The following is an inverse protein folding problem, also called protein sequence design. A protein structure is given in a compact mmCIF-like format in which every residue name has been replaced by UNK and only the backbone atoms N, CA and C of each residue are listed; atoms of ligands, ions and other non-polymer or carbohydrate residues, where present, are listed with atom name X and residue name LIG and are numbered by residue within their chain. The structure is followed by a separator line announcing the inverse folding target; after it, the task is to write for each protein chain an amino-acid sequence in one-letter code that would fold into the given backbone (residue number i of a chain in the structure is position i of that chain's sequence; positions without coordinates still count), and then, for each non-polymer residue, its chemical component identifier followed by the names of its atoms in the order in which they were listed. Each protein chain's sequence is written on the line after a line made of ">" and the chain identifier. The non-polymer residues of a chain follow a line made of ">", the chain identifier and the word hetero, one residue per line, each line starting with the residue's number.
data_IF_189463983115
#
_entry.id   IF_189463983115
#
_cell.length_a   1.000
_cell.length_b   1.000
_cell.length_c   1.000
_cell.angle_alpha   90.00
_cell.angle_beta   90.00
_cell.angle_gamma   90.00
#
_symmetry.space_group_name_H-M   'P 1'
#
loop_
_entity.id
_entity.type
_entity.pdbx_description
1 polymer ?
#
# COMPACT_ATOMS: atom_id res chain seq x y z
N UNK A 1 -34.29 76.26 37.07
CA UNK A 1 -32.96 76.90 37.38
C UNK A 1 -32.21 76.87 36.47
N UNK A 2 -31.67 78.25 35.93
CA UNK A 2 -31.14 78.10 34.31
C UNK A 2 -29.61 78.42 34.29
N UNK A 3 -29.24 77.93 33.13
CA UNK A 3 -28.33 78.15 32.64
C UNK A 3 -27.07 77.07 32.52
N UNK A 4 -25.73 76.97 31.68
CA UNK A 4 -25.91 76.80 29.94
C UNK A 4 -24.69 75.86 29.76
N UNK A 5 -25.18 75.52 28.62
CA UNK A 5 -23.58 74.87 27.55
C UNK A 5 -22.29 75.47 27.77
N UNK A 6 -21.17 74.44 27.90
CA UNK A 6 -20.57 75.22 27.73
C UNK A 6 -19.04 73.49 26.75
N UNK A 7 -18.92 74.00 25.71
CA UNK A 7 -18.17 73.09 24.78
C UNK A 7 -16.89 72.97 25.13
N UNK A 8 -16.00 72.05 25.22
CA UNK A 8 -14.67 71.70 24.21
C UNK A 8 -14.98 70.51 23.19
N UNK A 9 -14.38 70.74 22.19
CA UNK A 9 -13.41 69.83 21.35
C UNK A 9 -12.82 68.41 21.37
N UNK A 10 -13.04 67.12 20.58
CA UNK A 10 -12.84 66.33 20.46
C UNK A 10 -11.93 65.95 18.62
N UNK A 11 -10.62 65.80 18.69
CA UNK A 11 -9.79 65.96 17.74
C UNK A 11 -10.36 64.53 17.15
N UNK A 12 -10.33 64.55 15.85
CA UNK A 12 -10.30 63.49 14.77
C UNK A 12 -9.27 62.74 14.76
N UNK A 13 -9.02 61.78 15.32
CA UNK A 13 -7.87 60.88 15.21
C UNK A 13 -8.04 60.40 13.94
N UNK A 14 -7.51 60.44 12.47
CA UNK A 14 -7.15 59.40 11.50
C UNK A 14 -6.80 57.88 12.02
N UNK A 15 -7.61 57.01 11.81
CA UNK A 15 -6.51 55.45 12.11
C UNK A 15 -6.37 54.69 10.59
N UNK A 16 -5.44 55.26 10.40
CA UNK A 16 -4.60 54.53 9.26
C UNK A 16 -4.58 53.36 9.70
N UNK A 17 -5.88 52.32 8.69
CA UNK A 17 -5.10 50.62 8.75
C UNK A 17 -4.31 49.95 7.98
N UNK A 18 -3.24 49.76 8.67
CA UNK A 18 -1.87 48.77 7.98
C UNK A 18 -2.35 47.49 7.53
N UNK A 19 -2.52 47.38 6.55
CA UNK A 19 -2.60 45.91 6.09
C UNK A 19 -1.12 45.46 5.96
N UNK A 20 -1.27 44.38 7.27
CA UNK A 20 -0.41 43.48 7.23
C UNK A 20 -0.25 42.34 6.13
N UNK A 21 0.12 42.13 5.08
CA UNK A 21 0.08 41.25 4.41
C UNK A 21 1.11 39.73 4.62
N UNK A 22 1.33 39.19 5.47
CA UNK A 22 1.60 38.38 5.93
C UNK A 22 1.99 37.15 4.88
N UNK A 23 3.17 37.23 3.91
CA UNK A 23 3.72 36.13 2.94
C UNK A 23 4.08 34.70 4.03
N UNK A 24 3.16 34.22 4.44
CA UNK A 24 3.60 32.34 4.35
C UNK A 24 4.60 31.94 3.61
N UNK A 25 5.57 32.10 4.29
CA UNK A 25 6.36 31.33 3.22
C UNK A 25 6.21 29.51 3.83
N UNK A 26 5.43 29.28 2.49
CA UNK A 26 5.26 27.23 3.09
C UNK A 26 6.71 26.83 2.72
N UNK A 27 7.27 26.53 4.09
CA UNK A 27 8.02 25.72 4.02
C UNK A 27 8.01 24.30 3.39
N UNK A 28 8.76 24.19 2.57
CA UNK A 28 8.39 22.65 1.72
C UNK A 28 9.42 21.46 2.67
N UNK A 29 8.20 21.05 3.36
CA UNK A 29 9.21 20.08 4.16
C UNK A 29 9.85 18.67 3.57
N UNK A 30 11.23 18.64 2.90
CA UNK A 30 11.86 18.03 2.46
C UNK A 30 11.35 16.37 3.55
N UNK A 31 10.42 15.84 2.93
CA UNK A 31 10.00 14.43 3.14
C UNK A 31 11.73 13.70 3.04
N UNK A 32 11.85 13.04 4.67
CA UNK A 32 13.25 11.99 4.52
C UNK A 32 13.19 10.76 3.53
N UNK A 33 14.27 11.35 2.78
CA UNK A 33 14.51 10.03 1.84
C UNK A 33 14.63 8.79 3.08
N UNK A 34 13.49 7.60 2.62
CA UNK A 34 13.47 6.85 3.76
C UNK A 34 14.94 5.82 3.43
N UNK A 35 15.67 5.63 4.93
CA UNK A 35 16.68 4.65 4.58
C UNK A 35 16.53 3.51 3.80
N UNK A 36 17.30 3.45 2.60
CA UNK A 36 17.36 1.85 2.38
C UNK A 36 17.89 1.20 3.66
N UNK A 37 16.87 0.23 3.84
CA UNK A 37 17.29 -0.96 4.53
C UNK A 37 18.25 -2.15 3.42
N UNK A 38 19.17 -2.32 4.23
CA UNK A 38 20.00 -3.48 3.69
C UNK A 38 19.14 -4.49 2.92
N UNK A 39 19.01 -5.04 2.04
CA UNK A 39 18.46 -6.38 1.62
C UNK A 39 19.29 -7.09 2.45
N UNK A 40 18.24 -8.61 2.78
CA UNK A 40 18.41 -9.71 3.41
C UNK A 40 19.57 -10.30 2.10
N UNK A 41 20.82 -11.02 2.94
CA UNK A 41 21.63 -11.76 1.84
C UNK A 41 21.68 -13.14 1.83
N UNK A 42 20.44 -13.08 0.66
CA UNK A 42 20.48 -14.18 -0.40
C UNK A 42 21.50 -14.64 -1.51
N UNK A 43 21.66 -15.73 -1.92
CA UNK A 43 22.86 -15.77 -2.53
C UNK A 43 22.15 -16.07 -4.16
N UNK A 44 21.28 -15.92 -4.51
CA UNK A 44 20.22 -15.82 -5.43
C UNK A 44 19.52 -15.43 -5.70
N UNK A 45 18.28 -14.89 -7.06
CA UNK A 45 17.14 -14.37 -7.28
C UNK A 45 15.93 -15.79 -6.98
N UNK A 46 16.65 -17.38 -7.31
CA UNK A 46 15.70 -18.67 -7.05
C UNK A 46 15.64 -18.45 -5.77
N UNK A 47 16.76 -18.12 -4.60
CA UNK A 47 16.79 -18.50 -3.06
C UNK A 47 15.11 -17.45 -2.80
N UNK A 48 15.59 -16.64 -3.06
CA UNK A 48 14.18 -15.44 -3.04
C UNK A 48 13.41 -15.64 -3.53
N UNK A 49 13.05 -16.22 -4.25
CA UNK A 49 11.65 -16.88 -4.94
C UNK A 49 11.23 -17.85 -4.19
N UNK A 50 12.13 -18.73 -3.85
CA UNK A 50 12.05 -19.92 -2.49
C UNK A 50 11.33 -19.33 -1.27
N UNK A 51 12.19 -18.49 -0.88
CA UNK A 51 11.79 -18.02 0.26
C UNK A 51 10.34 -17.16 0.02
N UNK A 52 10.05 -16.83 -0.57
CA UNK A 52 9.08 -16.40 -1.04
C UNK A 52 7.50 -17.01 -0.91
N UNK A 53 7.83 -18.51 -1.81
CA UNK A 53 7.26 -19.18 -1.93
C UNK A 53 6.39 -19.83 -0.41
N UNK A 54 7.27 -20.04 0.81
CA UNK A 54 7.48 -20.27 2.30
C UNK A 54 6.46 -19.22 2.60
N UNK A 55 6.91 -18.10 2.44
CA UNK A 55 5.80 -16.35 2.86
C UNK A 55 4.86 -16.86 2.49
N UNK A 56 4.60 -16.93 0.98
CA UNK A 56 3.54 -17.11 0.66
C UNK A 56 2.54 -18.23 1.01
N UNK A 57 3.11 -18.95 0.80
CA UNK A 57 2.27 -21.07 1.79
C UNK A 57 1.85 -20.37 3.31
N UNK A 58 2.96 -19.64 4.23
CA UNK A 58 2.84 -19.85 5.89
C UNK A 58 2.89 -18.42 6.48
N UNK A 59 2.80 -17.64 5.91
CA UNK A 59 3.12 -16.96 7.08
C UNK A 59 1.17 -15.79 6.94
N UNK A 60 0.94 -15.61 8.17
CA UNK A 60 -0.32 -15.14 8.67
C UNK A 60 -0.17 -13.72 8.50
N UNK A 61 0.77 -13.17 8.87
CA UNK A 61 1.18 -11.61 8.36
C UNK A 61 0.14 -11.28 10.24
N UNK A 62 0.53 -12.33 11.20
CA UNK A 62 -0.37 -12.12 12.17
C UNK A 62 -1.22 -11.74 12.41
N UNK A 63 -2.37 -11.91 11.14
CA UNK A 63 -3.70 -11.97 11.10
C UNK A 63 -4.31 -13.48 12.08
N UNK A 64 -5.98 -13.19 12.65
CA UNK A 64 -7.02 -13.74 13.40
C UNK A 64 -7.66 -14.76 12.71
N UNK A 65 -7.65 -14.07 11.48
CA UNK A 65 -8.73 -14.94 10.73
C UNK A 65 -8.53 -16.51 9.98
N UNK A 66 -9.32 -17.47 10.31
CA UNK A 66 -9.01 -18.86 9.79
C UNK A 66 -9.87 -19.06 9.23
N UNK A 67 -9.99 -18.75 7.79
CA UNK A 67 -10.42 -18.95 6.46
C UNK A 67 -9.44 -20.16 5.45
N UNK A 68 -10.03 -21.16 5.20
CA UNK A 68 -9.62 -21.79 4.31
C UNK A 68 -10.77 -22.56 3.72
N UNK A 69 -10.22 -22.70 2.10
CA UNK A 69 -11.31 -23.10 0.86
C UNK A 69 -11.70 -24.83 1.66
N UNK A 70 -12.80 -25.24 1.48
CA UNK A 70 -13.43 -26.81 2.30
C UNK A 70 -12.62 -27.94 1.65
N UNK A 71 -11.83 -27.76 1.44
CA UNK A 71 -10.39 -29.25 -0.14
C UNK A 71 -9.36 -28.52 1.42
N UNK A 72 -8.86 -27.96 1.85
CA UNK A 72 -7.69 -27.43 2.52
C UNK A 72 -7.57 -28.58 3.75
N UNK A 73 -6.05 -29.11 3.14
CA UNK A 73 -5.45 -30.14 3.95
C UNK A 73 -5.47 -30.06 5.74
N UNK A 74 -4.88 -28.62 6.20
CA UNK A 74 -4.04 -28.29 7.21
C UNK A 74 -4.19 -26.67 6.96
N UNK A 75 -3.86 -26.38 8.56
CA UNK A 75 -4.49 -25.13 8.98
C UNK A 75 -5.50 -23.94 9.15
N UNK A 76 -5.67 -23.81 10.19
CA UNK A 76 -6.81 -22.77 10.43
C UNK A 76 -6.55 -21.24 10.69
N UNK A 77 -4.83 -20.74 9.93
CA UNK A 77 -4.77 -19.46 9.87
C UNK A 77 -4.86 -19.04 8.08
N UNK A 78 -5.36 -17.62 7.87
CA UNK A 78 -5.22 -17.57 7.11
C UNK A 78 -3.88 -17.13 6.13
N UNK A 79 -3.37 -17.93 5.17
CA UNK A 79 -1.97 -17.44 4.68
C UNK A 79 -2.40 -16.70 3.29
N UNK A 80 -1.70 -16.42 2.33
CA UNK A 80 -2.24 -15.95 0.99
C UNK A 80 -2.66 -17.44 0.65
N UNK A 81 -1.71 -18.60 0.65
CA UNK A 81 -2.48 -20.07 0.25
C UNK A 81 -4.20 -20.33 0.42
N UNK A 82 -4.47 -19.66 1.18
CA UNK A 82 -5.86 -20.24 1.78
C UNK A 82 -6.90 -19.65 0.58
N UNK A 83 -6.57 -18.27 -0.10
CA UNK A 83 -7.23 -17.85 -1.51
C UNK A 83 -6.55 -18.39 -2.42
N UNK A 84 -5.44 -18.44 -2.61
CA UNK A 84 -4.60 -18.53 -3.89
C UNK A 84 -3.80 -20.24 -3.96
N UNK A 85 -4.30 -20.87 -4.15
CA UNK A 85 -4.55 -22.36 -3.70
C UNK A 85 -3.38 -23.00 -4.46
N UNK A 86 -2.17 -24.22 -4.77
CA UNK A 86 -1.55 -24.87 -5.73
C UNK A 86 -0.36 -23.73 -5.29
N UNK A 87 0.25 -22.83 -4.10
CA UNK A 87 0.89 -21.83 -4.69
C UNK A 87 0.63 -20.68 -5.96
N UNK A 88 -0.64 -20.66 -5.81
CA UNK A 88 -1.29 -18.87 -6.81
C UNK A 88 -1.40 -19.88 -8.03
N UNK A 89 -1.03 -21.21 -8.46
CA UNK A 89 -0.75 -21.77 -10.00
C UNK A 89 -1.80 -22.13 -9.90
N UNK A 90 -3.01 -22.04 -9.35
CA UNK A 90 -4.43 -22.26 -10.02
C UNK A 90 -5.05 -21.60 -10.09
N UNK A 91 -6.32 -21.12 -10.18
CA UNK A 91 -7.91 -20.15 -9.83
C UNK A 91 -8.21 -20.74 -8.23
N UNK A 92 -8.51 -19.62 -7.72
CA UNK A 92 -8.61 -19.78 -6.50
C UNK A 92 -10.17 -18.92 -6.17
N UNK A 93 -10.77 -19.26 -4.63
CA UNK A 93 -11.76 -18.53 -4.51
C UNK A 93 -11.53 -17.27 -2.86
N UNK A 94 -11.82 -16.40 -2.87
CA UNK A 94 -12.06 -15.61 -1.66
C UNK A 94 -13.30 -16.47 -0.92
N UNK A 95 -13.03 -15.70 0.71
CA UNK A 95 -14.40 -16.27 1.16
C UNK A 95 -15.39 -16.21 1.32
N UNK A 96 -15.71 -14.81 0.50
CA UNK A 96 -17.40 -14.15 -0.46
C UNK A 96 -17.37 -15.44 -1.53
N UNK A 97 -16.56 -16.19 -1.41
CA UNK A 97 -17.10 -17.33 -2.81
C UNK A 97 -16.20 -16.26 -4.54
N UNK A 98 -16.17 -15.40 -4.66
CA UNK A 98 -15.72 -14.76 -5.39
C UNK A 98 -14.22 -15.38 -5.88
N UNK A 99 -14.56 -15.68 -7.23
CA UNK A 99 -13.32 -16.48 -8.45
C UNK A 99 -11.66 -15.63 -8.15
N UNK A 100 -11.06 -16.39 -8.19
CA UNK A 100 -9.51 -15.56 -8.11
C UNK A 100 -8.86 -15.95 -9.13
N UNK A 101 -8.36 -15.70 -10.34
CA UNK A 101 -7.31 -15.93 -11.27
C UNK A 101 -6.07 -16.75 -10.79
N UNK A 102 -5.20 -17.38 -11.36
CA UNK A 102 -4.37 -18.07 -11.39
C UNK A 102 -3.04 -16.86 -11.17
N UNK A 103 -2.38 -16.90 -10.28
CA UNK A 103 -0.97 -15.59 -10.48
C UNK A 103 -0.08 -16.09 -11.32
N UNK A 104 0.01 -17.29 -12.35
CA UNK A 104 0.55 -17.51 -13.48
C UNK A 104 0.31 -15.84 -14.07
N UNK A 105 1.78 -15.54 -14.44
CA UNK A 105 1.76 -14.02 -15.61
C UNK A 105 1.24 -13.18 -14.66
N UNK A 106 0.77 -13.04 -13.77
CA UNK A 106 0.51 -11.78 -12.39
C UNK A 106 1.40 -10.99 -12.71
N UNK A 107 2.85 -10.53 -12.55
CA UNK A 107 3.99 -10.17 -11.83
C UNK A 107 3.83 -8.98 -13.27
N UNK A 108 3.62 -9.68 -14.66
CA UNK A 108 3.81 -9.32 -16.00
C UNK A 108 2.89 -8.09 -16.50
N UNK A 109 1.50 -8.02 -15.48
CA UNK A 109 1.05 -7.14 -15.29
C UNK A 109 0.77 -5.96 -14.61
N UNK A 110 1.99 -5.99 -14.16
CA UNK A 110 1.87 -4.64 -13.31
C UNK A 110 3.94 -3.88 -13.86
N UNK A 111 2.95 -2.60 -13.36
CA UNK A 111 2.69 -2.03 -12.77
C UNK A 111 1.24 -1.72 -13.28
N UNK A 112 0.39 -1.53 -12.86
CA UNK A 112 -0.96 -0.84 -13.34
C UNK A 112 -2.21 -0.12 -13.07
N UNK A 113 -2.95 1.06 -13.89
CA UNK A 113 -4.18 2.09 -13.16
C UNK A 113 -5.25 1.04 -12.74
N UNK A 114 -5.75 1.09 -11.73
CA UNK A 114 -6.47 1.36 -10.94
C UNK A 114 -7.88 1.97 -11.07
N UNK A 115 -8.36 1.91 -11.92
CA UNK A 115 -9.38 2.62 -12.11
C UNK A 115 -10.36 3.62 -11.21
N UNK A 116 -11.04 2.32 -10.67
CA UNK A 116 -11.95 2.33 -9.47
C UNK A 116 -11.12 3.18 -8.02
N UNK A 117 -9.87 3.44 -7.96
CA UNK A 117 -9.02 3.98 -7.25
C UNK A 117 -8.48 5.46 -8.25
N UNK A 118 -8.36 5.79 -9.37
CA UNK A 118 -7.35 6.61 -10.11
C UNK A 118 -6.31 6.52 -9.79
N UNK A 119 -5.33 5.50 -9.68
CA UNK A 119 -4.12 5.44 -9.08
C UNK A 119 -3.43 4.56 -9.91
N UNK A 120 -2.20 4.38 -9.76
CA UNK A 120 -1.56 3.07 -10.52
C UNK A 120 -1.06 2.43 -9.04
N UNK A 121 -1.17 0.96 -9.32
CA UNK A 121 -0.17 0.05 -8.25
C UNK A 121 0.71 -0.75 -8.90
N UNK A 122 1.39 -0.59 -8.10
CA UNK A 122 2.89 -1.82 -8.18
C UNK A 122 2.57 -3.24 -7.61
N UNK A 123 3.31 -3.65 -7.94
CA UNK A 123 2.89 -5.00 -7.28
C UNK A 123 3.07 -5.14 -5.97
N UNK A 124 4.06 -4.55 -5.23
CA UNK A 124 4.40 -4.80 -4.06
C UNK A 124 2.51 -3.77 -3.09
N UNK A 125 2.79 -3.26 -4.07
CA UNK A 125 1.27 -1.88 -3.24
C UNK A 125 -0.28 -3.35 -3.63
N UNK A 126 0.16 -3.75 -4.61
CA UNK A 126 -0.88 -5.06 -4.24
C UNK A 126 -0.59 -6.17 -3.49
N UNK A 127 0.89 -7.07 -3.16
CA UNK A 127 0.53 -7.71 -2.20
C UNK A 127 0.44 -6.72 -0.56
N UNK A 128 0.91 -5.31 -0.36
CA UNK A 128 0.02 -4.85 0.89
C UNK A 128 -1.30 -5.05 0.46
N UNK A 129 -1.74 -4.36 -0.28
CA UNK A 129 -3.32 -4.75 -0.37
C UNK A 129 -4.01 -5.89 -0.32
N UNK A 130 -3.42 -6.98 -0.53
CA UNK A 130 -3.56 -8.11 -0.37
C UNK A 130 -3.68 -8.99 1.13
N UNK A 131 -2.66 -8.63 1.93
CA UNK A 131 -2.14 -9.17 2.96
C UNK A 131 -3.16 -8.10 4.03
N UNK A 132 -3.36 -6.64 3.90
CA UNK A 132 -4.46 -5.94 4.64
C UNK A 132 -5.75 -6.38 4.90
N UNK A 133 -6.05 -6.83 3.39
CA UNK A 133 -8.01 -6.78 2.73
C UNK A 133 -8.04 -8.01 2.51
N UNK A 134 -7.14 -8.95 2.00
CA UNK A 134 -7.61 -10.74 2.13
C UNK A 134 -7.03 -11.26 3.33
N UNK A 135 -5.96 -11.33 3.61
CA UNK A 135 -5.91 -11.95 4.80
C UNK A 135 -6.25 -11.47 6.28
N UNK A 136 -6.26 -9.66 5.99
CA UNK A 136 -6.51 -8.90 7.37
C UNK A 136 -5.31 -8.96 8.38
N UNK A 137 -4.08 -9.09 7.61
CA UNK A 137 -3.01 -9.20 8.58
C UNK A 137 -2.32 -7.76 8.45
N UNK A 138 -0.91 -7.83 8.83
CA UNK A 138 -0.03 -6.58 8.70
C UNK A 138 1.33 -7.13 7.63
N UNK A 139 0.97 -5.63 7.12
CA UNK A 139 1.96 -6.25 5.38
C UNK A 139 2.94 -5.80 5.98
N UNK A 140 4.24 -6.58 4.76
CA UNK A 140 5.34 -6.27 5.38
C UNK A 140 5.99 -4.54 4.82
N UNK A 141 7.03 -4.07 5.07
CA UNK A 141 7.35 -3.10 4.53
C UNK A 141 8.11 -3.41 3.21
N UNK A 142 7.42 -2.01 2.27
CA UNK A 142 7.91 -1.73 0.59
C UNK A 142 9.22 -2.74 0.53
N UNK A 143 10.22 -1.68 1.46
CA UNK A 143 11.32 -2.35 1.13
C UNK A 143 12.29 -3.32 2.17
N UNK A 144 10.92 -4.34 2.63
CA UNK A 144 11.56 -5.40 3.83
C UNK A 144 11.98 -6.56 3.10
N UNK A 145 13.19 -7.46 3.44
CA UNK A 145 13.28 -8.76 2.59
C UNK A 145 11.99 -9.22 2.06
N UNK A 146 10.91 -9.48 3.27
CA UNK A 146 9.92 -10.46 3.31
C UNK A 146 9.33 -10.07 1.56
N UNK A 147 9.34 -8.53 1.69
CA UNK A 147 8.53 -7.95 0.33
C UNK A 147 9.07 -8.42 -1.26
N UNK A 148 10.61 -8.02 -0.43
CA UNK A 148 11.45 -9.01 -1.67
C UNK A 148 11.29 -9.89 -2.53
N UNK A 149 11.78 -10.59 -1.81
CA UNK A 149 11.08 -12.38 -1.86
C UNK A 149 9.58 -13.04 -2.45
N UNK A 150 8.67 -12.28 -2.14
CA UNK A 150 7.28 -12.37 -2.30
C UNK A 150 6.97 -12.00 -3.82
N UNK A 151 7.62 -10.34 -4.00
CA UNK A 151 8.30 -9.84 -5.63
C UNK A 151 8.66 -11.10 -6.09
N UNK A 152 10.09 -11.91 -5.76
CA UNK A 152 10.76 -12.36 -6.92
C UNK A 152 10.23 -14.17 -6.95
N UNK A 153 9.19 -14.50 -5.69
CA UNK A 153 8.22 -15.54 -6.15
C UNK A 153 7.46 -15.32 -6.82
N UNK A 154 6.63 -14.27 -6.99
CA UNK A 154 5.11 -13.86 -8.09
C UNK A 154 5.83 -13.58 -9.74
N UNK A 155 6.99 -13.26 -9.23
CA UNK A 155 7.96 -12.92 -10.73
C UNK A 155 8.46 -14.02 -11.41
N UNK A 156 8.82 -14.79 -10.63
CA UNK A 156 9.08 -16.61 -11.17
C UNK A 156 8.00 -17.26 -11.84
N UNK A 157 6.61 -17.16 -10.86
CA UNK A 157 5.10 -17.48 -11.52
C UNK A 157 5.03 -16.76 -12.95
N UNK A 158 5.78 -15.81 -12.75
CA UNK A 158 5.31 -14.98 -14.23
C UNK A 158 6.87 -15.14 -15.27
N UNK A 159 7.79 -16.07 -14.81
CA UNK A 159 8.51 -16.30 -16.58
C UNK A 159 7.80 -16.65 -17.70
N UNK A 160 8.81 -15.80 -18.64
CA UNK A 160 8.07 -16.05 -20.10
C UNK A 160 6.81 -15.43 -20.40
N UNK A 161 5.83 -14.63 -19.45
CA UNK A 161 5.18 -13.48 -19.59
C UNK A 161 5.52 -12.45 -19.97
N UNK A 162 4.35 -12.08 -20.92
CA UNK A 162 4.87 -10.54 -22.36
C UNK A 162 4.69 -9.52 -21.24
N UNK A 163 5.85 -8.92 -21.17
CA UNK A 163 5.86 -7.44 -20.07
C UNK A 163 5.23 -6.52 -21.27
N UNK A 164 4.79 -5.61 -20.24
CA UNK A 164 4.47 -4.14 -21.44
C UNK A 164 2.83 -4.05 -21.75
N UNK A 165 2.46 -5.50 -21.83
CA UNK A 165 0.79 -5.22 -22.27
C UNK A 165 -0.17 -3.66 -21.78
N UNK A 166 -0.12 -3.54 -20.43
CA UNK A 166 -1.34 -2.64 -20.06
C UNK A 166 -0.84 -1.41 -20.48
N UNK A 167 0.25 -1.05 -20.99
CA UNK A 167 0.09 0.66 -21.95
C UNK A 167 -0.58 0.29 -23.64
N UNK A 168 -0.87 1.39 -23.73
CA UNK A 168 -1.99 1.33 -24.85
C UNK A 168 -0.95 2.55 -25.62
#
# INVERSE_FOLDING_TARGET
>A
MEHPFAKPAMAFALLAAALVFGAGAASAATAPAGKFTATAKVSSVDEAADQGAQIFANDTFGTKQTWVPPNAFNSHLMTCAACHTDGGKTEGTTPAGAHLPSLIGAAAKYPKFKAKKHAVYTLERQIVHCVRAGIMGKPPGYNSPEMIDLVAYLTQLSKGATMGQQFK
#
